data_IF_051404549485
#
_entry.id   IF_051404549485
#
_cell.length_a   1.000
_cell.length_b   1.000
_cell.length_c   1.000
_cell.angle_alpha   90.00
_cell.angle_beta   90.00
_cell.angle_gamma   90.00
#
_symmetry.space_group_name_H-M   'P 1'
#
loop_
_entity.id
_entity.type
_entity.pdbx_description
1 polymer ?
#
# COMPACT_ATOMS: atom_id res chain seq x y z
N UNK A 1 1.83 -36.79 -32.25
CA UNK A 1 0.92 -36.91 -31.40
C UNK A 1 1.46 -35.52 -30.23
N UNK A 2 0.37 -34.19 -30.09
CA UNK A 2 1.04 -34.00 -29.55
C UNK A 2 1.34 -34.05 -27.64
N UNK A 3 2.11 -33.99 -27.06
CA UNK A 3 2.36 -34.46 -25.70
C UNK A 3 1.69 -33.30 -24.57
N UNK A 4 0.63 -34.02 -23.88
CA UNK A 4 -0.30 -33.23 -23.56
C UNK A 4 0.60 -32.55 -21.97
N UNK A 5 0.95 -31.33 -22.15
CA UNK A 5 1.12 -30.78 -20.79
C UNK A 5 0.61 -31.26 -19.62
N UNK A 6 0.93 -31.79 -18.68
CA UNK A 6 -0.05 -32.14 -17.23
C UNK A 6 -0.45 -30.84 -16.58
N UNK A 7 -1.82 -30.78 -16.78
CA UNK A 7 -2.31 -29.89 -15.49
C UNK A 7 -1.40 -29.52 -14.76
N UNK A 8 -1.44 -28.48 -14.32
CA UNK A 8 -0.66 -28.36 -12.75
C UNK A 8 -1.75 -28.22 -11.43
N UNK A 9 -1.68 -29.20 -10.51
CA UNK A 9 -2.28 -28.89 -9.84
C UNK A 9 -2.49 -27.71 -9.12
N UNK A 10 -3.54 -27.16 -9.20
CA UNK A 10 -4.63 -26.06 -8.24
C UNK A 10 -3.73 -25.95 -7.32
N UNK A 11 -2.73 -25.25 -6.08
CA UNK A 11 -2.89 -25.37 -5.33
C UNK A 11 -4.45 -25.01 -4.53
N UNK A 12 -4.75 -26.00 -3.48
CA UNK A 12 -6.03 -26.27 -2.89
C UNK A 12 -5.67 -25.07 -1.71
N UNK A 13 -6.22 -23.99 -2.09
CA UNK A 13 -6.38 -23.47 -1.02
C UNK A 13 -7.42 -23.53 0.29
N UNK A 14 -7.21 -23.31 1.50
CA UNK A 14 -8.35 -23.62 2.46
C UNK A 14 -9.24 -22.36 2.23
N UNK A 15 -10.48 -22.38 2.28
CA UNK A 15 -11.54 -21.67 1.60
C UNK A 15 -12.54 -21.25 2.99
N UNK A 16 -12.43 -20.77 3.73
CA UNK A 16 -13.75 -20.86 5.53
C UNK A 16 -14.72 -20.44 4.85
N UNK A 17 -15.73 -20.76 5.26
CA UNK A 17 -17.31 -20.12 5.34
C UNK A 17 -17.15 -18.97 6.42
N UNK A 18 -17.45 -17.47 5.98
CA UNK A 18 -17.43 -16.53 7.05
C UNK A 18 -18.75 -16.39 7.56
N UNK A 19 -18.87 -15.64 8.75
CA UNK A 19 -20.02 -14.41 9.09
C UNK A 19 -19.79 -13.31 9.63
N UNK A 20 -19.98 -12.29 9.02
CA UNK A 20 -19.87 -10.58 8.77
C UNK A 20 -20.66 -10.32 9.07
N UNK A 21 -20.96 -9.42 10.07
CA UNK A 21 -21.56 -8.52 10.59
C UNK A 21 -21.33 -7.19 11.18
N UNK A 22 -22.14 -6.03 10.31
CA UNK A 22 -21.75 -4.43 10.52
C UNK A 22 -22.88 -4.02 11.15
N UNK A 23 -22.13 -3.35 11.94
CA UNK A 23 -23.30 -2.20 12.53
C UNK A 23 -22.91 -0.71 13.02
N UNK A 24 -23.33 0.45 12.89
CA UNK A 24 -22.89 1.73 12.86
C UNK A 24 -23.01 1.79 14.58
N UNK A 25 -21.71 2.44 15.36
CA UNK A 25 -21.52 2.88 16.34
C UNK A 25 -22.05 4.61 16.43
N UNK A 26 -22.17 4.39 18.17
CA UNK A 26 -22.82 5.92 18.14
C UNK A 26 -21.88 6.54 18.55
N UNK A 27 -21.57 7.17 17.86
CA UNK A 27 -20.15 8.15 18.33
C UNK A 27 -20.02 9.21 18.63
N UNK A 28 -21.59 9.29 19.47
CA UNK A 28 -21.05 10.56 20.77
C UNK A 28 -20.73 11.17 21.64
N UNK A 29 -19.56 10.22 21.76
CA UNK A 29 -18.10 10.24 22.25
C UNK A 29 -17.26 10.31 20.73
N UNK A 30 -16.88 10.66 20.87
CA UNK A 30 -15.48 11.05 20.09
C UNK A 30 -14.70 10.11 20.07
N UNK A 31 -14.96 8.95 19.14
CA UNK A 31 -13.94 8.08 19.01
C UNK A 31 -12.50 8.46 19.04
N UNK A 32 -11.54 7.83 19.83
CA UNK A 32 -10.12 8.16 19.67
C UNK A 32 -9.94 7.86 17.91
N UNK A 33 -8.71 8.39 17.79
CA UNK A 33 -8.12 8.17 16.19
C UNK A 33 -7.80 6.72 15.91
N UNK A 34 -8.63 6.31 15.31
CA UNK A 34 -8.36 5.11 14.71
C UNK A 34 -7.44 3.73 15.36
N UNK A 35 -6.31 4.35 14.95
CA UNK A 35 -5.25 3.70 14.94
C UNK A 35 -5.11 3.57 16.35
N UNK A 36 -5.51 4.30 17.33
CA UNK A 36 -5.80 4.33 18.61
C UNK A 36 -6.51 3.29 19.54
N UNK A 37 -7.25 2.30 18.81
CA UNK A 37 -8.10 1.64 18.48
C UNK A 37 -7.38 0.11 18.51
N UNK A 38 -6.60 -0.05 17.69
CA UNK A 38 -5.31 -1.20 17.82
C UNK A 38 -5.00 -1.38 19.06
N UNK A 39 -4.94 -3.00 19.57
CA UNK A 39 -4.73 -3.47 20.61
C UNK A 39 -2.97 -3.72 20.40
N UNK A 40 -2.93 -4.21 21.41
CA UNK A 40 -1.41 -3.94 21.72
C UNK A 40 -0.82 -5.76 21.13
N UNK A 41 -0.29 -5.65 20.34
CA UNK A 41 -0.29 -7.05 19.38
C UNK A 41 1.57 -7.33 19.59
N UNK A 42 2.32 -8.28 19.73
CA UNK A 42 3.36 -9.01 19.12
C UNK A 42 3.76 -9.14 17.87
N UNK A 43 4.90 -7.73 17.80
CA UNK A 43 5.21 -7.00 16.31
C UNK A 43 4.17 -6.63 15.50
N UNK A 44 2.83 -6.85 15.81
CA UNK A 44 1.68 -6.21 15.20
C UNK A 44 1.17 -7.46 13.91
N UNK A 45 1.68 -8.78 14.23
CA UNK A 45 1.44 -9.90 13.37
C UNK A 45 0.15 -9.99 13.06
N UNK A 46 -1.71 -9.43 13.74
CA UNK A 46 -2.45 -9.44 13.22
C UNK A 46 -3.06 -8.62 13.34
N UNK A 47 -2.62 -7.26 13.45
CA UNK A 47 -3.14 -5.79 13.10
C UNK A 47 -3.27 -5.21 11.57
N UNK A 48 -3.97 -4.95 11.17
CA UNK A 48 -3.87 -3.81 9.68
C UNK A 48 -4.66 -2.85 9.75
N UNK A 49 -3.77 -2.13 9.00
CA UNK A 49 -4.66 -0.17 9.21
C UNK A 49 -4.91 0.18 7.53
N UNK A 50 -5.25 0.92 7.45
CA UNK A 50 -5.28 2.19 6.25
C UNK A 50 -6.28 3.13 6.28
N UNK A 51 -5.63 3.90 6.82
CA UNK A 51 -5.96 5.33 7.50
C UNK A 51 -5.49 6.70 6.77
N UNK A 52 -6.46 8.05 6.43
CA UNK A 52 -6.08 9.10 5.96
C UNK A 52 -6.86 10.12 6.64
N UNK A 53 -6.04 10.93 6.96
CA UNK A 53 -6.68 12.39 8.03
C UNK A 53 -7.68 11.47 9.05
N UNK A 54 -7.88 10.50 9.39
CA UNK A 54 -8.69 9.88 10.44
C UNK A 54 -9.66 9.19 10.02
N UNK A 55 -9.61 8.92 9.00
CA UNK A 55 -10.55 8.04 8.19
C UNK A 55 -10.45 6.67 7.71
N UNK A 56 -10.91 5.95 7.25
CA UNK A 56 -10.57 4.64 6.46
C UNK A 56 -10.54 3.31 7.61
N UNK A 57 -10.05 2.26 7.23
CA UNK A 57 -10.17 1.16 8.14
C UNK A 57 -8.88 1.11 9.31
N UNK A 58 -9.20 0.10 10.19
CA UNK A 58 -8.36 -0.63 11.31
C UNK A 58 -8.72 -2.01 11.68
N UNK A 59 -8.08 -3.18 11.84
CA UNK A 59 -8.66 -3.71 12.57
C UNK A 59 -7.63 -4.92 12.84
N UNK A 60 -7.88 -6.50 13.64
CA UNK A 60 -7.53 -6.74 13.94
C UNK A 60 -7.97 -8.26 14.42
N UNK A 61 -6.84 -9.35 14.78
CA UNK A 61 -7.20 -10.77 14.64
C UNK A 61 -7.03 -11.53 13.07
N UNK A 62 -7.42 -12.66 13.64
CA UNK A 62 -7.55 -13.01 11.87
C UNK A 62 -8.45 -14.00 11.94
N UNK A 63 -9.10 -13.64 10.70
CA UNK A 63 -10.49 -14.81 10.68
C UNK A 63 -9.81 -15.81 9.50
N UNK A 64 -9.09 -15.22 8.90
CA UNK A 64 -9.08 -16.10 7.32
C UNK A 64 -7.49 -15.41 6.50
N UNK A 65 -6.95 -16.13 6.19
CA UNK A 65 -5.41 -15.81 5.49
C UNK A 65 -5.04 -16.59 4.36
N UNK A 66 -5.08 -15.97 3.47
CA UNK A 66 -4.13 -16.53 2.38
C UNK A 66 -2.39 -15.61 1.79
N UNK A 67 -1.67 -16.98 1.65
CA UNK A 67 -0.56 -15.94 1.02
C UNK A 67 -0.75 -17.30 -0.18
N UNK A 68 -0.18 -16.48 -1.23
CA UNK A 68 0.17 -16.42 -2.73
C UNK A 68 1.65 -16.21 -3.24
N UNK A 69 2.03 -16.43 -4.33
CA UNK A 69 3.31 -16.29 -4.52
C UNK A 69 3.67 -16.40 -6.07
N UNK A 70 4.63 -16.18 -6.88
CA UNK A 70 4.73 -16.42 -8.65
C UNK A 70 4.28 -15.61 -8.78
N UNK A 71 3.77 -15.67 -10.55
CA UNK A 71 3.15 -14.89 -11.69
C UNK A 71 1.90 -14.62 -11.15
N UNK A 72 1.41 -15.91 -10.25
CA UNK A 72 0.05 -15.75 -10.46
C UNK A 72 -0.64 -15.62 -9.29
N UNK A 73 0.45 -14.54 -8.64
CA UNK A 73 0.29 -14.63 -6.83
C UNK A 73 -1.22 -13.30 -6.92
N UNK A 74 -1.48 -12.77 -7.64
CA UNK A 74 -2.70 -12.00 -8.08
C UNK A 74 -4.12 -12.39 -8.64
N UNK A 75 -3.85 -13.69 -9.21
CA UNK A 75 -4.82 -14.16 -9.83
C UNK A 75 -5.68 -15.24 -8.69
N UNK A 76 -4.59 -16.09 -8.32
CA UNK A 76 -4.48 -16.83 -7.09
C UNK A 76 -5.45 -16.46 -5.89
N UNK A 77 -4.80 -15.34 -5.62
CA UNK A 77 -5.29 -14.33 -4.13
C UNK A 77 -6.77 -13.92 -4.75
N UNK A 78 -7.08 -13.39 -5.68
CA UNK A 78 -8.67 -13.10 -5.75
C UNK A 78 -9.53 -14.18 -6.06
N UNK A 79 -9.17 -15.15 -6.88
CA UNK A 79 -10.08 -16.63 -6.70
C UNK A 79 -10.73 -16.66 -5.90
N UNK A 80 -9.37 -17.19 -4.54
CA UNK A 80 -9.42 -17.04 -3.19
C UNK A 80 -10.47 -16.19 -2.64
N UNK A 81 -10.31 -15.06 -2.77
CA UNK A 81 -10.97 -13.53 -2.45
C UNK A 81 -12.71 -14.14 -2.61
N UNK A 82 -12.89 -14.78 -4.02
CA UNK A 82 -14.03 -15.34 -4.79
C UNK A 82 -15.03 -15.53 -4.15
N UNK A 83 -14.18 -17.12 -3.90
CA UNK A 83 -14.67 -18.47 -3.40
C UNK A 83 -15.05 -17.90 -1.59
N UNK A 84 -14.46 -17.03 -0.99
CA UNK A 84 -14.55 -16.70 0.34
C UNK A 84 -15.69 -15.61 0.67
N UNK A 85 -15.82 -15.18 -0.19
CA UNK A 85 -17.43 -13.99 -0.46
C UNK A 85 -17.92 -15.32 -0.78
N UNK A 86 -18.38 -15.90 -1.58
CA UNK A 86 -19.31 -16.70 -2.20
C UNK A 86 -19.72 -17.78 -1.28
N UNK A 87 -19.03 -18.02 0.24
CA UNK A 87 -19.56 -18.78 1.06
C UNK A 87 -19.65 -18.05 2.14
N UNK A 88 -19.63 -16.64 2.32
CA UNK A 88 -20.12 -15.98 2.94
C UNK A 88 -21.42 -15.71 3.34
N UNK A 89 -21.75 -15.29 4.91
CA UNK A 89 -23.02 -14.62 5.25
C UNK A 89 -22.84 -13.16 5.82
N UNK A 90 -23.61 -12.36 5.05
CA UNK A 90 -23.01 -11.29 5.50
C UNK A 90 -24.43 -10.11 6.33
N UNK A 91 -24.71 -9.80 7.20
CA UNK A 91 -25.10 -8.51 7.53
C UNK A 91 -24.85 -7.13 7.92
N UNK A 92 -24.69 -6.49 6.54
CA UNK A 92 -25.01 -5.25 6.28
C UNK A 92 -26.23 -3.82 7.07
N UNK A 93 -25.68 -3.27 8.24
CA UNK A 93 -26.43 -2.17 8.41
C UNK A 93 -25.86 -1.25 7.91
N UNK A 94 -24.80 -0.83 7.57
CA UNK A 94 -24.18 0.80 7.13
C UNK A 94 -24.09 0.59 5.04
N UNK A 95 -24.06 0.03 4.58
CA UNK A 95 -23.90 0.02 3.33
C UNK A 95 -22.59 0.89 2.37
N UNK A 96 -21.78 1.49 3.19
CA UNK A 96 -20.62 2.09 2.81
C UNK A 96 -19.10 1.15 2.13
N UNK A 97 -18.43 1.48 1.15
CA UNK A 97 -17.12 0.52 1.04
C UNK A 97 -16.64 0.65 2.36
N UNK A 98 -16.07 -0.60 2.45
CA UNK A 98 -15.46 -1.20 3.30
C UNK A 98 -16.57 -1.61 4.71
N UNK A 99 -17.24 -1.64 4.10
CA UNK A 99 -18.30 -2.43 5.66
C UNK A 99 -18.59 -3.70 4.93
N UNK A 100 -19.08 -4.52 6.10
CA UNK A 100 -19.36 -6.10 5.49
C UNK A 100 -18.29 -7.06 5.52
N UNK A 101 -17.92 -8.18 4.97
CA UNK A 101 -16.73 -8.60 4.67
C UNK A 101 -15.55 -7.94 3.68
N UNK A 102 -14.12 -7.49 4.60
CA UNK A 102 -13.56 -6.90 4.13
C UNK A 102 -11.72 -8.17 4.53
N UNK A 103 -11.04 -7.68 3.34
CA UNK A 103 -9.84 -8.66 3.13
C UNK A 103 -9.06 -7.26 3.25
N UNK A 104 -7.72 -7.23 3.85
CA UNK A 104 -6.28 -6.10 3.32
C UNK A 104 -5.21 -7.41 2.52
N UNK A 105 -4.50 -6.51 1.78
CA UNK A 105 -3.52 -7.30 1.29
C UNK A 105 -2.62 -6.22 0.67
N UNK A 106 -1.15 -7.32 0.37
CA UNK A 106 0.27 -6.19 0.37
C UNK A 106 0.80 -7.61 -0.55
N UNK A 107 0.72 -7.54 -1.86
CA UNK A 107 1.62 -7.91 -2.27
C UNK A 107 3.06 -7.64 -2.82
N UNK A 108 4.26 -8.24 -3.81
CA UNK A 108 5.12 -8.57 -4.17
C UNK A 108 5.47 -7.92 -5.65
N UNK A 109 6.73 -6.65 -5.21
CA UNK A 109 7.09 -6.00 -6.54
C UNK A 109 6.92 -7.17 -7.85
N UNK A 110 8.31 -7.91 -7.46
CA UNK A 110 8.71 -9.15 -7.94
C UNK A 110 7.40 -9.96 -8.06
N UNK A 111 7.59 -11.06 -9.10
CA UNK A 111 7.01 -12.48 -9.23
C UNK A 111 7.96 -13.68 -8.96
N UNK A 112 9.28 -12.98 -8.51
CA UNK A 112 9.98 -14.31 -8.14
C UNK A 112 10.66 -14.12 -7.32
N UNK A 113 10.48 -14.14 -5.95
CA UNK A 113 9.51 -15.30 -5.34
C UNK A 113 8.13 -14.81 -5.46
N UNK A 114 7.71 -13.80 -4.96
CA UNK A 114 6.64 -13.10 -5.06
C UNK A 114 5.77 -13.20 -4.09
N UNK A 115 6.37 -13.12 -3.00
CA UNK A 115 5.40 -13.91 -1.79
C UNK A 115 4.32 -12.41 -1.05
N UNK A 116 3.17 -12.83 -1.38
CA UNK A 116 1.99 -12.13 -1.04
C UNK A 116 0.83 -12.45 0.05
N UNK A 117 -0.01 -11.52 0.32
CA UNK A 117 -0.81 -12.43 1.35
C UNK A 117 -2.00 -11.23 1.23
N UNK A 118 -3.28 -11.82 1.57
CA UNK A 118 -4.52 -11.87 1.68
C UNK A 118 -4.83 -11.76 3.34
N UNK A 119 -5.36 -11.02 4.34
CA UNK A 119 -5.79 -11.09 5.41
C UNK A 119 -7.09 -10.80 5.47
N UNK A 120 -8.28 -11.46 6.36
CA UNK A 120 -9.75 -10.85 6.79
C UNK A 120 -9.31 -10.76 8.16
N UNK A 121 -9.55 -9.80 8.79
CA UNK A 121 -9.64 -9.78 10.36
C UNK A 121 -10.73 -9.98 10.82
N UNK A 122 -10.35 -10.77 12.06
CA UNK A 122 -11.80 -11.12 12.82
C UNK A 122 -12.37 -9.67 13.35
N UNK A 123 -12.39 -8.32 13.47
CA UNK A 123 -12.79 -7.06 14.09
C UNK A 123 -12.15 -5.94 12.93
N UNK A 124 -13.08 -5.15 12.13
CA UNK A 124 -12.55 -4.00 11.68
C UNK A 124 -13.69 -3.15 12.02
N UNK A 125 -12.83 -1.97 12.26
CA UNK A 125 -13.56 -0.38 12.55
C UNK A 125 -13.10 0.33 11.43
N UNK A 126 -14.23 1.29 11.00
CA UNK A 126 -14.02 1.81 10.17
C UNK A 126 -14.64 3.51 10.16
N UNK A 127 -14.46 4.23 9.48
CA UNK A 127 -14.17 5.50 9.59
C UNK A 127 -15.00 6.59 8.52
N UNK A 128 -15.94 6.91 8.18
CA UNK A 128 -16.22 7.94 6.46
C UNK A 128 -17.09 9.00 6.96
N UNK A 129 -16.96 10.30 7.12
CA UNK A 129 -17.22 11.44 7.23
C UNK A 129 -17.81 11.22 8.44
N UNK A 130 -18.84 11.07 8.93
CA UNK A 130 -19.97 11.14 10.36
C UNK A 130 -20.26 9.90 10.94
N UNK A 131 -20.04 8.86 9.82
CA UNK A 131 -20.24 7.70 10.09
C UNK A 131 -18.98 6.47 10.14
N UNK A 132 -19.22 6.21 11.53
CA UNK A 132 -18.23 4.85 12.34
C UNK A 132 -19.03 3.61 12.26
N UNK A 133 -18.42 2.40 11.69
CA UNK A 133 -18.78 0.90 11.94
C UNK A 133 -18.27 0.09 12.86
N UNK A 134 -18.36 -0.80 12.97
CA UNK A 134 -17.88 -1.97 13.76
C UNK A 134 -17.91 -3.11 12.65
N UNK A 135 -17.64 -4.02 12.12
CA UNK A 135 -17.78 -5.10 11.95
C UNK A 135 -17.03 -6.19 12.21
N UNK A 136 -17.54 -7.33 12.91
CA UNK A 136 -16.99 -8.81 12.95
C UNK A 136 -17.52 -9.56 12.35
N UNK A 137 -16.11 -11.06 12.17
CA UNK A 137 -16.04 -12.18 11.34
C UNK A 137 -15.56 -12.95 12.24
N UNK A 138 -16.11 -13.59 12.06
CA UNK A 138 -16.05 -14.97 12.60
C UNK A 138 -16.02 -16.12 11.67
N UNK A 139 -15.22 -17.47 11.95
CA UNK A 139 -15.97 -18.62 11.08
C UNK A 139 -16.76 -19.25 11.31
N UNK A 140 -17.47 -19.58 10.30
CA UNK A 140 -19.21 -19.72 10.40
C UNK A 140 -18.89 -21.22 11.34
N UNK A 141 -19.70 -22.27 12.23
CA UNK A 141 -20.17 -23.23 12.95
C UNK A 141 -19.96 -24.35 11.43
N UNK A 142 -19.53 -25.21 11.99
CA UNK A 142 -19.12 -26.83 10.97
C UNK A 142 -20.72 -27.61 11.09
N UNK A 143 -21.69 -27.01 11.93
CA UNK A 143 -22.94 -27.73 12.35
C UNK A 143 -24.44 -26.50 12.35
N UNK A 144 -25.41 -26.60 11.37
CA UNK A 144 -26.30 -25.93 11.55
C UNK A 144 -26.91 -26.02 12.89
N UNK A 145 -27.07 -26.82 13.96
CA UNK A 145 -27.22 -26.81 15.13
C UNK A 145 -27.01 -25.39 15.78
N UNK A 146 -25.63 -25.05 15.45
CA UNK A 146 -25.13 -23.59 16.39
C UNK A 146 -25.91 -22.29 15.77
N UNK A 147 -26.57 -21.93 15.16
CA UNK A 147 -27.05 -21.09 14.40
C UNK A 147 -27.90 -20.26 15.24
N UNK A 148 -28.42 -20.50 16.25
CA UNK A 148 -29.16 -19.88 17.08
C UNK A 148 -28.49 -19.59 18.38
N UNK A 149 -27.42 -18.52 18.56
CA UNK A 149 -27.09 -17.51 19.34
C UNK A 149 -28.00 -16.61 19.20
N UNK A 150 -28.29 -15.87 20.29
CA UNK A 150 -29.28 -14.95 20.38
C UNK A 150 -27.97 -13.48 19.83
N UNK A 151 -28.32 -12.36 19.14
CA UNK A 151 -27.85 -10.93 18.76
C UNK A 151 -27.64 -10.51 20.55
N UNK A 152 -26.49 -11.46 20.92
CA UNK A 152 -25.71 -10.32 22.31
C UNK A 152 -25.68 -8.91 21.15
N UNK A 153 -26.32 -8.31 22.12
CA UNK A 153 -26.04 -6.41 21.73
C UNK A 153 -23.87 -6.72 21.90
N UNK A 154 -23.60 -6.81 20.97
CA UNK A 154 -22.32 -6.63 20.94
C UNK A 154 -21.83 -5.01 21.19
N UNK A 155 -22.49 -4.15 22.42
CA UNK A 155 -21.45 -3.45 23.04
C UNK A 155 -19.83 -3.87 23.31
N UNK A 156 -19.52 -3.89 22.30
CA UNK A 156 -18.14 -3.39 21.81
C UNK A 156 -17.71 -2.45 22.80
N UNK A 157 -17.27 -2.93 23.92
CA UNK A 157 -16.68 -2.26 24.71
C UNK A 157 -15.85 -2.16 24.03
N UNK A 158 -14.86 -0.73 23.29
CA UNK A 158 -13.48 -0.59 23.04
C UNK A 158 -12.94 -1.65 23.60
N UNK A 159 -12.22 -2.33 23.52
CA UNK A 159 -10.87 -2.35 24.97
C UNK A 159 -10.16 -0.62 25.38
N UNK A 160 -10.54 -0.88 26.05
CA UNK A 160 -10.37 0.64 26.93
C UNK A 160 -8.44 0.64 26.74
N UNK A 161 -8.44 1.46 26.27
CA UNK A 161 -7.00 2.43 25.71
C UNK A 161 -6.32 2.00 26.96
N UNK A 162 -5.43 1.36 27.41
CA UNK A 162 -4.81 0.83 28.33
C UNK A 162 -3.38 2.33 27.03
N UNK A 163 -3.71 3.34 27.42
CA UNK A 163 -2.65 4.12 26.99
C UNK A 163 -1.38 4.42 27.82
N UNK A 164 -0.75 2.90 27.43
CA UNK A 164 0.55 3.05 28.33
C UNK A 164 1.21 4.33 27.38
N UNK A 165 2.05 5.27 27.29
CA UNK A 165 2.83 6.51 26.64
C UNK A 165 3.53 5.38 25.79
N UNK A 166 3.06 5.13 24.56
CA UNK A 166 3.77 4.54 23.33
C UNK A 166 5.21 4.83 23.70
N UNK A 167 6.03 4.10 24.18
CA UNK A 167 7.81 4.90 24.46
C UNK A 167 8.47 4.69 23.39
N UNK A 168 9.50 5.63 23.22
CA UNK A 168 10.07 5.92 22.57
C UNK A 168 11.76 4.68 22.03
N UNK A 169 11.47 3.71 21.25
CA UNK A 169 12.38 2.96 21.19
C UNK A 169 13.42 3.30 20.29
N UNK A 170 14.91 3.25 21.07
CA UNK A 170 16.17 3.71 20.28
C UNK A 170 16.23 2.48 19.29
N UNK A 171 16.26 3.23 18.14
CA UNK A 171 16.88 2.81 17.02
C UNK A 171 18.33 2.78 16.54
N UNK A 172 18.91 1.96 16.45
CA UNK A 172 20.04 1.99 15.70
C UNK A 172 20.26 1.51 13.91
N UNK A 173 20.59 2.51 12.82
CA UNK A 173 20.63 2.30 12.25
C UNK A 173 21.97 1.49 11.06
N UNK A 174 21.69 0.53 10.30
CA UNK A 174 23.19 0.23 9.97
C UNK A 174 23.93 0.90 9.13
N UNK A 175 24.85 0.61 9.02
CA UNK A 175 25.99 1.69 7.76
C UNK A 175 25.67 1.31 6.16
N UNK A 176 25.34 2.44 5.71
CA UNK A 176 24.93 2.21 4.12
C UNK A 176 26.43 2.61 3.07
N UNK A 177 26.46 1.25 2.43
CA UNK A 177 27.59 1.71 1.25
C UNK A 177 26.76 2.92 0.04
N UNK A 178 26.76 4.16 0.20
CA UNK A 178 26.35 4.64 -0.87
C UNK A 178 27.59 5.31 -2.40
N UNK A 179 28.59 4.73 -1.88
CA UNK A 179 29.42 4.97 -3.26
C UNK A 179 29.08 3.88 -4.03
N UNK A 180 28.90 2.48 -3.17
CA UNK A 180 28.39 1.41 -4.19
C UNK A 180 26.95 1.45 -5.07
N UNK A 181 26.16 2.00 -3.99
CA UNK A 181 24.80 2.43 -4.63
C UNK A 181 24.66 3.87 -5.59
N UNK A 182 25.92 4.38 -5.84
CA UNK A 182 26.26 5.27 -6.30
C UNK A 182 26.66 5.07 -7.69
N UNK A 183 26.87 3.68 -7.73
CA UNK A 183 27.96 2.87 -8.84
C UNK A 183 26.73 2.29 -9.83
N UNK A 184 25.70 1.89 -9.11
CA UNK A 184 24.60 1.19 -9.56
C UNK A 184 23.93 2.37 -10.30
N UNK A 185 23.56 3.50 -9.88
CA UNK A 185 22.88 4.63 -10.35
C UNK A 185 23.54 4.85 -11.82
N UNK A 186 24.82 5.16 -11.68
CA UNK A 186 25.58 5.61 -12.63
C UNK A 186 25.79 4.41 -13.94
N UNK A 187 25.66 2.87 -13.71
CA UNK A 187 25.17 2.03 -14.77
C UNK A 187 24.08 2.16 -15.30
N UNK A 188 22.85 2.46 -14.42
CA UNK A 188 21.72 2.50 -15.30
C UNK A 188 21.65 4.05 -15.72
N UNK A 189 22.15 4.92 -15.59
CA UNK A 189 22.12 6.23 -16.36
C UNK A 189 23.22 5.88 -17.54
N UNK A 190 24.25 5.12 -17.67
CA UNK A 190 24.72 4.50 -18.85
C UNK A 190 24.07 4.09 -19.68
N UNK A 191 23.40 2.86 -19.34
CA UNK A 191 22.04 2.33 -20.01
C UNK A 191 21.17 3.13 -20.57
N UNK A 192 20.44 4.10 -19.88
CA UNK A 192 19.43 5.14 -20.36
C UNK A 192 20.41 5.32 -21.47
N UNK A 193 21.42 6.29 -21.12
CA UNK A 193 21.86 6.90 -22.58
C UNK A 193 22.38 5.97 -23.31
N UNK A 194 22.48 5.35 -23.68
CA UNK A 194 22.74 3.94 -24.70
C UNK A 194 21.36 3.25 -25.63
N UNK A 195 20.43 4.22 -25.30
CA UNK A 195 19.13 3.79 -25.56
C UNK A 195 18.35 2.70 -25.12
N UNK A 196 18.88 1.82 -24.36
CA UNK A 196 18.31 0.29 -23.67
C UNK A 196 17.53 0.55 -23.20
N UNK A 197 17.02 1.52 -22.05
CA UNK A 197 15.49 1.96 -21.86
C UNK A 197 15.69 3.79 -21.57
N UNK A 198 14.28 3.88 -20.96
CA UNK A 198 14.15 5.33 -20.68
C UNK A 198 14.19 5.99 -19.60
N UNK A 199 13.60 4.94 -18.50
CA UNK A 199 13.79 5.06 -16.99
C UNK A 199 13.45 4.50 -16.15
N UNK A 200 14.53 4.17 -15.33
CA UNK A 200 14.34 2.80 -14.13
C UNK A 200 14.08 3.57 -12.79
N UNK A 201 13.44 2.88 -11.99
CA UNK A 201 13.31 3.18 -10.37
C UNK A 201 14.75 2.09 -9.56
N UNK A 202 15.62 2.89 -9.21
CA UNK A 202 16.86 2.38 -8.26
C UNK A 202 15.84 2.30 -6.67
N UNK A 203 15.86 0.98 -5.92
CA UNK A 203 15.80 1.04 -4.77
C UNK A 203 17.36 0.81 -4.27
N UNK A 204 17.24 1.39 -2.44
CA UNK A 204 17.98 0.91 -1.47
C UNK A 204 17.00 -0.05 -0.20
N UNK A 205 17.54 -0.79 0.62
CA UNK A 205 17.02 -1.03 1.90
C UNK A 205 18.35 -0.03 2.83
N UNK A 206 17.68 -0.46 4.37
CA UNK A 206 18.62 -0.01 5.79
C UNK A 206 17.81 -0.67 6.22
N UNK A 207 18.82 -1.26 7.63
CA UNK A 207 18.38 -2.06 8.74
C UNK A 207 18.19 -1.10 9.97
N UNK A 208 17.51 -1.15 10.43
CA UNK A 208 17.09 -0.75 11.82
C UNK A 208 17.22 -1.42 12.87
N UNK A 209 18.06 -1.54 14.03
CA UNK A 209 18.11 -2.54 15.09
C UNK A 209 17.19 -1.89 15.99
N UNK A 210 16.42 -2.10 16.86
CA UNK A 210 15.62 -1.75 17.87
C UNK A 210 16.09 -2.12 19.39
N UNK A 211 16.14 -1.30 20.20
CA UNK A 211 16.25 -1.70 21.59
C UNK A 211 15.49 -2.58 22.66
N UNK A 212 14.39 -2.64 22.17
CA UNK A 212 13.08 -3.10 22.73
C UNK A 212 12.23 -3.42 21.40
N UNK A 213 11.04 -4.48 21.51
CA UNK A 213 10.39 -5.07 20.38
C UNK A 213 9.69 -4.06 20.22
N UNK A 214 9.70 -4.03 18.71
CA UNK A 214 8.24 -3.49 17.89
C UNK A 214 7.10 -2.75 18.15
N UNK A 215 6.47 -2.22 18.82
CA UNK A 215 4.86 -1.73 18.78
C UNK A 215 4.80 -0.97 18.09
N UNK A 216 4.28 -1.79 16.84
CA UNK A 216 3.96 -0.82 15.43
C UNK A 216 2.43 0.65 15.67
N UNK A 217 1.56 0.32 16.98
CA UNK A 217 0.81 1.39 17.11
C UNK A 217 2.12 2.76 16.51
N UNK A 218 3.12 2.87 17.19
CA UNK A 218 3.61 3.95 17.69
C UNK A 218 4.29 4.42 16.39
N UNK A 219 4.73 3.71 15.44
CA UNK A 219 5.62 3.82 14.17
C UNK A 219 4.22 4.72 13.50
N UNK A 220 3.05 3.68 13.47
CA UNK A 220 1.81 4.15 13.03
C UNK A 220 1.25 5.46 13.17
N UNK A 221 1.07 6.00 14.55
CA UNK A 221 0.79 7.12 14.78
C UNK A 221 1.47 8.30 14.32
N UNK A 222 2.31 8.29 14.97
CA UNK A 222 3.75 9.36 13.99
C UNK A 222 3.43 9.70 12.65
N UNK A 223 3.39 8.08 12.25
CA UNK A 223 3.37 8.69 11.21
C UNK A 223 1.81 9.49 10.29
N UNK A 224 1.17 8.69 10.96
CA UNK A 224 -0.67 9.19 10.44
C UNK A 224 -0.39 11.46 10.84
N UNK A 225 0.22 11.26 12.14
CA UNK A 225 0.49 12.98 12.76
C UNK A 225 0.99 13.48 11.67
N UNK A 226 2.81 12.78 11.32
CA UNK A 226 3.29 13.67 10.70
C UNK A 226 3.13 13.84 9.32
N UNK A 227 2.33 12.78 8.32
CA UNK A 227 2.05 12.85 7.12
C UNK A 227 0.73 12.25 6.83
N UNK A 228 -0.08 13.66 7.37
CA UNK A 228 -2.04 12.97 7.12
C UNK A 228 -2.26 13.31 5.94
N UNK A 229 -1.74 14.13 5.16
CA UNK A 229 -2.24 13.75 3.31
C UNK A 229 -1.45 12.34 2.86
N UNK A 230 -1.24 11.35 3.87
CA UNK A 230 -0.82 9.78 2.78
C UNK A 230 -1.58 8.87 3.44
N UNK A 231 -1.62 7.65 3.21
CA UNK A 231 -2.36 6.19 3.09
C UNK A 231 -1.37 5.83 4.73
N UNK A 232 -1.62 5.69 6.07
CA UNK A 232 -0.86 5.24 6.81
C UNK A 232 -1.25 3.90 7.24
N UNK A 233 -0.39 2.98 6.66
CA UNK A 233 -0.90 1.47 6.65
C UNK A 233 -0.26 0.18 7.41
N UNK A 234 -0.54 -0.74 7.25
CA UNK A 234 0.04 -2.23 8.14
C UNK A 234 -0.83 -3.15 7.58
N UNK A 235 -0.27 -4.15 7.01
CA UNK A 235 -0.48 -5.22 6.42
C UNK A 235 0.23 -6.54 6.70
N UNK A 236 0.30 -7.46 7.66
CA UNK A 236 1.50 -8.02 7.52
C UNK A 236 2.68 -8.17 8.41
N UNK A 237 3.17 -7.08 8.79
CA UNK A 237 4.21 -6.69 8.79
C UNK A 237 5.02 -5.68 8.32
N UNK A 238 4.48 -5.29 7.14
CA UNK A 238 4.59 -4.35 6.20
C UNK A 238 4.03 -2.55 6.55
N UNK A 239 4.38 -1.68 7.14
CA UNK A 239 4.10 -0.78 7.01
C UNK A 239 4.53 0.44 6.82
N UNK A 240 3.75 1.97 6.94
CA UNK A 240 4.17 3.02 6.65
C UNK A 240 3.09 4.02 5.99
N UNK A 241 3.57 4.84 5.31
CA UNK A 241 2.54 6.35 4.84
C UNK A 241 2.79 6.73 3.63
N UNK A 242 2.38 6.26 2.34
CA UNK A 242 2.05 6.06 1.22
C UNK A 242 1.17 7.46 0.61
N UNK A 243 2.03 8.57 -0.01
CA UNK A 243 1.13 9.21 -0.38
C UNK A 243 0.93 9.08 -1.91
N UNK A 244 1.15 7.68 -2.30
CA UNK A 244 0.78 7.37 -3.87
C UNK A 244 -0.87 6.21 -4.10
N UNK A 245 -1.62 6.80 -4.60
CA UNK A 245 -2.74 6.01 -4.71
C UNK A 245 -2.62 4.79 -6.19
N UNK A 246 -2.21 3.39 -5.97
CA UNK A 246 -2.36 3.05 -7.38
C UNK A 246 -3.45 2.89 -7.95
N UNK A 247 -4.71 2.93 -7.30
CA UNK A 247 -6.39 2.64 -7.56
C UNK A 247 -7.11 2.58 -6.54
N UNK A 248 -7.87 2.97 -6.68
CA UNK A 248 -9.61 2.89 -6.07
C UNK A 248 -10.92 2.96 -7.00
N UNK A 249 -11.19 1.81 -6.54
CA UNK A 249 -12.52 1.39 -7.06
C UNK A 249 -13.43 1.88 -6.03
N UNK A 250 -14.69 2.52 -6.43
CA UNK A 250 -15.64 3.18 -5.61
C UNK A 250 -16.83 2.77 -6.37
N UNK A 251 -18.15 1.87 -5.80
CA UNK A 251 -19.16 2.06 -6.84
C UNK A 251 -19.32 2.14 -7.91
N UNK A 252 -17.89 1.73 -8.80
CA UNK A 252 -17.83 1.31 -9.93
C UNK A 252 -16.91 2.56 -10.70
N UNK A 253 -16.66 3.72 -9.74
CA UNK A 253 -15.56 4.83 -10.18
C UNK A 253 -14.22 4.49 -9.69
N UNK A 254 -13.46 4.95 -10.81
CA UNK A 254 -12.21 3.81 -10.90
C UNK A 254 -10.87 5.30 -10.63
N UNK A 255 -10.57 5.57 -9.76
CA UNK A 255 -9.33 6.75 -9.29
C UNK A 255 -7.98 6.51 -9.54
N UNK A 256 -6.84 6.84 -10.00
CA UNK A 256 -5.59 6.31 -9.93
C UNK A 256 -4.79 8.26 -9.40
N UNK A 257 -4.19 7.99 -8.31
CA UNK A 257 -2.89 8.84 -8.08
C UNK A 257 -1.67 8.40 -8.60
N UNK A 258 -1.13 9.66 -9.88
CA UNK A 258 0.06 9.47 -10.24
C UNK A 258 0.93 10.31 -9.77
N UNK A 259 2.13 10.30 -9.15
CA UNK A 259 2.61 11.03 -8.68
C UNK A 259 4.46 11.15 -9.65
N UNK A 260 4.94 12.08 -10.59
CA UNK A 260 6.17 11.93 -10.66
C UNK A 260 6.97 13.16 -11.07
N UNK A 261 7.97 13.86 -10.73
CA UNK A 261 8.20 14.47 -10.43
C UNK A 261 8.85 15.36 -8.98
N UNK A 262 9.96 15.62 -8.17
CA UNK A 262 9.93 15.34 -7.03
C UNK A 262 11.17 16.89 -6.81
N UNK A 263 10.48 17.83 -6.02
CA UNK A 263 11.36 19.21 -5.20
C UNK A 263 11.15 19.03 -3.75
N UNK A 264 12.32 19.16 -3.08
CA UNK A 264 12.33 19.72 -1.59
C UNK A 264 12.00 20.81 -1.08
N UNK A 265 11.61 20.49 -0.01
CA UNK A 265 10.81 21.55 1.01
C UNK A 265 12.04 22.10 1.32
N UNK A 266 12.00 23.67 1.55
CA UNK A 266 12.90 23.88 3.13
C UNK A 266 12.34 24.83 4.27
N UNK A 267 11.02 24.00 4.30
CA UNK A 267 10.29 24.57 5.50
C UNK A 267 9.57 26.05 5.79
N UNK A 268 10.41 27.00 4.46
CA UNK A 268 9.85 28.47 4.27
C UNK A 268 8.93 28.20 3.44
N UNK A 269 7.91 29.18 3.75
CA UNK A 269 6.35 28.75 2.88
C UNK A 269 6.97 29.89 1.69
N UNK A 270 7.10 31.05 1.75
CA UNK A 270 7.13 31.52 0.61
C UNK A 270 8.61 31.39 -0.56
N UNK A 271 9.46 30.61 0.14
CA UNK A 271 10.73 29.81 -0.76
C UNK A 271 9.81 28.38 -1.52
N UNK A 272 9.44 27.74 -0.55
CA UNK A 272 8.68 26.37 -0.97
C UNK A 272 7.37 26.56 -2.21
N UNK A 273 6.85 28.01 -2.23
CA UNK A 273 6.25 28.62 -3.41
C UNK A 273 6.46 28.59 -4.66
N UNK A 274 8.18 29.26 -4.56
CA UNK A 274 9.02 29.54 -5.75
C UNK A 274 9.28 28.22 -5.81
N UNK A 275 9.65 27.33 -5.14
CA UNK A 275 10.15 25.91 -5.55
C UNK A 275 8.86 25.08 -6.10
N UNK A 276 7.89 25.51 -5.34
CA UNK A 276 6.27 24.45 -6.60
C UNK A 276 6.18 25.34 -7.62
N UNK A 277 6.32 26.47 -8.22
CA UNK A 277 6.33 27.46 -9.44
C UNK A 277 7.71 26.92 -10.35
N UNK A 278 8.39 26.52 -9.84
CA UNK A 278 9.51 26.14 -10.61
C UNK A 278 9.34 24.57 -11.13
N UNK A 279 9.16 23.58 -10.17
CA UNK A 279 8.58 22.32 -10.28
C UNK A 279 7.09 21.68 -11.43
N UNK A 280 6.41 22.76 -11.33
CA UNK A 280 5.39 23.25 -12.50
C UNK A 280 5.39 23.93 -13.51
N UNK A 281 6.93 24.54 -13.84
CA UNK A 281 7.48 25.03 -15.04
C UNK A 281 8.66 24.18 -15.68
N UNK A 282 9.15 22.98 -14.45
CA UNK A 282 10.10 22.19 -15.26
C UNK A 282 9.90 21.46 -16.68
N UNK A 283 10.32 21.77 -17.76
CA UNK A 283 9.97 20.48 -18.59
C UNK A 283 10.32 19.64 -18.29
N UNK A 284 11.65 19.30 -18.19
CA UNK A 284 11.83 17.86 -17.18
C UNK A 284 10.91 16.90 -16.52
N UNK A 285 10.61 17.93 -15.55
CA UNK A 285 9.52 17.05 -14.48
C UNK A 285 8.19 16.57 -14.93
N UNK A 286 7.87 17.44 -16.00
CA UNK A 286 6.51 17.49 -16.81
C UNK A 286 6.61 16.74 -17.55
N UNK A 287 7.45 16.42 -18.28
CA UNK A 287 7.64 15.30 -19.15
C UNK A 287 7.85 14.26 -18.78
N UNK A 288 8.19 13.74 -17.31
CA UNK A 288 8.71 12.65 -16.76
C UNK A 288 7.10 12.10 -16.49
N UNK A 289 6.32 13.08 -15.63
CA UNK A 289 5.25 13.36 -15.06
C UNK A 289 4.42 12.09 -16.61
N UNK A 290 4.30 13.33 -17.90
CA UNK A 290 3.18 12.48 -19.00
C UNK A 290 3.72 11.25 -19.15
N UNK A 291 4.66 10.62 -19.06
CA UNK A 291 4.74 9.02 -19.07
C UNK A 291 4.75 8.71 -18.54
N UNK A 292 4.68 9.02 -16.90
CA UNK A 292 3.73 8.20 -15.74
C UNK A 292 2.08 7.93 -16.39
N UNK A 293 1.89 9.06 -16.14
CA UNK A 293 0.13 9.83 -16.75
C UNK A 293 -0.34 8.50 -17.97
N UNK A 294 0.41 8.57 -18.59
CA UNK A 294 -0.21 7.59 -19.81
C UNK A 294 0.11 6.26 -19.87
N UNK A 295 1.08 6.26 -18.87
CA UNK A 295 1.27 4.66 -18.17
C UNK A 295 0.01 4.22 -18.01
N UNK A 296 -0.55 4.88 -17.14
CA UNK A 296 -1.29 4.72 -15.91
C UNK A 296 -2.72 4.41 -17.06
N UNK A 297 -2.82 5.75 -17.88
CA UNK A 297 -4.06 5.41 -18.50
C UNK A 297 -4.40 4.86 -19.64
N UNK A 298 -2.90 4.44 -20.16
CA UNK A 298 -2.86 2.98 -20.95
C UNK A 298 -3.20 1.69 -20.36
N UNK A 299 -2.34 1.44 -19.23
CA UNK A 299 -3.29 0.38 -17.90
C UNK A 299 -4.41 0.11 -17.99
N UNK A 300 -5.25 1.03 -17.56
CA UNK A 300 -6.63 1.22 -17.07
C UNK A 300 -7.57 0.94 -18.52
N UNK A 301 -7.33 1.67 -19.77
CA UNK A 301 -8.11 2.09 -20.52
C UNK A 301 -8.56 0.59 -21.09
N UNK A 302 -8.05 -1.03 -21.28
CA UNK A 302 -9.16 -1.77 -21.12
C UNK A 302 -9.71 -2.57 -20.16
N UNK A 303 -9.89 -1.56 -18.88
CA UNK A 303 -10.93 -1.65 -17.81
C UNK A 303 -11.65 -0.87 -17.07
N UNK A 304 -11.57 0.30 -18.00
CA UNK A 304 -12.25 1.43 -17.89
C UNK A 304 -12.72 1.87 -18.95
N UNK A 305 -14.10 2.60 -18.87
CA UNK A 305 -14.85 3.58 -19.84
C UNK A 305 -14.75 4.67 -19.22
N UNK A 306 -14.91 6.07 -19.98
CA UNK A 306 -15.38 7.34 -19.87
C UNK A 306 -13.84 7.68 -18.85
N UNK A 307 -12.84 7.25 -19.38
CA UNK A 307 -11.77 7.81 -18.93
C UNK A 307 -11.37 9.30 -19.12
N UNK A 308 -11.38 10.12 -17.79
CA UNK A 308 -10.76 11.54 -18.00
C UNK A 308 -8.99 11.87 -16.97
N UNK A 309 -8.59 11.71 -17.92
CA UNK A 309 -7.01 12.25 -18.09
C UNK A 309 -6.78 14.04 -18.07
N UNK A 310 -6.65 14.40 -16.86
CA UNK A 310 -6.04 15.80 -16.94
C UNK A 310 -4.99 16.09 -17.85
N UNK A 311 -4.84 17.17 -18.59
CA UNK A 311 -3.82 18.04 -19.08
C UNK A 311 -2.82 18.25 -18.20
N UNK A 312 -3.22 18.83 -17.14
CA UNK A 312 -2.30 19.61 -16.56
C UNK A 312 -2.19 18.95 -15.10
N UNK A 313 -0.90 19.00 -14.65
CA UNK A 313 -0.88 18.20 -13.11
C UNK A 313 -1.06 19.25 -12.22
N UNK A 314 -0.89 18.77 -10.78
CA UNK A 314 -1.11 19.83 -9.76
C UNK A 314 0.29 19.64 -8.73
N UNK A 315 0.49 20.24 -8.14
CA UNK A 315 1.50 20.53 -6.89
C UNK A 315 0.85 19.86 -5.90
N UNK A 316 1.41 18.58 -5.72
CA UNK A 316 1.04 18.08 -4.11
C UNK A 316 1.65 18.69 -3.48
N UNK A 317 1.51 19.62 -1.79
CA UNK A 317 2.23 19.30 -0.67
C UNK A 317 2.28 18.21 0.37
N UNK A 318 3.73 17.97 0.54
CA UNK A 318 3.90 16.89 1.30
C UNK A 318 4.99 17.97 2.84
N UNK A 319 5.05 17.34 3.94
CA UNK A 319 6.04 17.81 4.85
C UNK A 319 7.13 18.12 4.26
N UNK A 320 7.94 17.17 3.43
CA UNK A 320 9.53 17.35 3.31
C UNK A 320 9.56 17.29 1.85
N UNK A 321 8.40 17.27 0.64
CA UNK A 321 8.75 17.28 -0.63
C UNK A 321 7.60 17.69 -1.47
N UNK A 322 7.71 17.92 -2.60
CA UNK A 322 6.27 18.37 -3.16
C UNK A 322 6.27 17.66 -4.39
N UNK A 323 5.55 17.14 -5.27
CA UNK A 323 5.43 16.28 -6.30
C UNK A 323 4.54 16.52 -7.18
N UNK A 324 4.74 16.55 -8.46
CA UNK A 324 3.56 16.55 -9.43
C UNK A 324 2.79 15.76 -9.35
N UNK A 325 1.48 16.28 -9.62
CA UNK A 325 0.47 14.89 -9.23
C UNK A 325 -0.91 14.93 -10.40
N UNK A 326 -1.46 13.67 -10.95
CA UNK A 326 -2.49 13.36 -11.41
C UNK A 326 -3.66 12.63 -11.17
N UNK A 327 -4.73 13.25 -11.02
CA UNK A 327 -5.74 12.12 -10.27
C UNK A 327 -6.27 11.62 -11.67
N UNK A 328 -6.14 10.15 -12.26
CA UNK A 328 -6.52 9.69 -13.70
C UNK A 328 -8.35 9.03 -13.30
N UNK A 329 -9.42 9.11 -13.97
CA UNK A 329 -10.51 8.69 -13.57
C UNK A 329 -11.15 8.35 -14.47
N UNK A 330 -12.16 6.97 -14.34
CA UNK A 330 -12.84 6.27 -15.20
C UNK A 330 -14.11 5.14 -14.29
N UNK A 331 -15.03 4.57 -15.65
CA UNK A 331 -15.78 3.85 -14.72
C UNK A 331 -15.59 2.66 -15.22
N UNK A 332 -15.22 1.35 -14.30
CA UNK A 332 -14.84 0.33 -14.36
C UNK A 332 -15.92 -0.47 -15.29
N UNK A 333 -15.55 -1.13 -16.04
CA UNK A 333 -16.32 -2.03 -17.35
C UNK A 333 -16.24 -3.46 -16.50
N UNK A 334 -17.11 -3.96 -16.77
CA UNK A 334 -17.79 -5.21 -16.04
C UNK A 334 -17.62 -5.42 -14.95
N UNK A 335 -17.68 -6.34 -13.99
CA UNK A 335 -17.15 -6.35 -12.65
C UNK A 335 -15.97 -6.59 -12.23
N UNK A 336 -14.99 -6.06 -13.16
CA UNK A 336 -13.45 -5.89 -12.47
C UNK A 336 -13.25 -5.64 -10.88
N UNK A 337 -12.70 -6.12 -10.07
CA UNK A 337 -12.09 -5.54 -8.68
C UNK A 337 -11.29 -4.52 -8.44
N UNK A 338 -10.93 -3.91 -7.54
CA UNK A 338 -10.04 -2.99 -7.00
C UNK A 338 -8.46 -3.82 -7.47
N UNK A 339 -8.58 -4.72 -6.60
CA UNK A 339 -7.20 -5.72 -7.05
C UNK A 339 -6.81 -6.36 -8.74
N UNK A 340 -8.01 -6.74 -9.34
CA UNK A 340 -7.94 -6.75 -10.35
C UNK A 340 -7.48 -5.79 -11.62
N UNK A 341 -7.72 -4.18 -10.80
CA UNK A 341 -6.93 -3.12 -11.44
C UNK A 341 -5.63 -2.72 -10.72
N UNK A 342 -5.44 -2.85 -10.20
CA UNK A 342 -4.19 -2.97 -9.09
C UNK A 342 -3.00 -4.10 -9.99
N UNK A 343 -3.15 -4.87 -9.99
CA UNK A 343 -2.93 -6.12 -11.09
C UNK A 343 -2.75 -5.62 -12.12
N UNK A 344 -3.25 -4.90 -12.74
CA UNK A 344 -3.30 -3.87 -14.52
C UNK A 344 -1.86 -3.44 -14.25
N UNK A 345 -2.36 -2.51 -12.94
CA UNK A 345 -0.89 -1.19 -12.99
C UNK A 345 0.08 -1.50 -12.53
N UNK A 346 0.03 -2.88 -11.95
CA UNK A 346 1.47 -3.13 -11.38
C UNK A 346 2.76 -4.02 -12.45
N UNK A 347 3.82 -3.98 -12.58
CA UNK A 347 4.26 -2.37 -11.97
C UNK A 347 4.15 -1.24 -12.65
N UNK A 348 3.81 -0.22 -12.00
CA UNK A 348 3.99 1.03 -12.57
C UNK A 348 5.33 1.79 -13.19
N UNK A 349 5.16 2.50 -14.44
CA UNK A 349 6.84 2.92 -14.49
C UNK A 349 7.00 4.02 -13.55
N UNK A 350 6.45 4.44 -11.98
CA UNK A 350 7.08 5.22 -11.15
C UNK A 350 7.85 4.52 -10.28
N UNK A 351 7.58 3.00 -9.77
CA UNK A 351 8.28 2.09 -9.36
C UNK A 351 9.03 1.00 -9.76
N UNK A 352 8.45 0.80 -11.20
CA UNK A 352 9.65 -0.30 -12.07
C UNK A 352 10.20 0.99 -13.28
N UNK A 353 9.66 1.75 -14.21
CA UNK A 353 10.58 2.08 -15.27
C UNK A 353 9.99 2.01 -16.35
N UNK A 354 10.51 2.58 -17.72
CA UNK A 354 10.07 2.51 -18.67
C UNK A 354 10.96 2.10 -19.96
N UNK A 355 10.32 1.55 -20.65
CA UNK A 355 9.62 0.46 -21.01
C UNK A 355 9.61 -0.56 -20.15
N UNK A 356 8.47 -1.07 -19.15
CA UNK A 356 8.84 -1.77 -18.17
C UNK A 356 9.11 -3.05 -18.02
N UNK A 357 9.12 -3.78 -18.91
CA UNK A 357 9.39 -5.28 -18.97
C UNK A 357 11.07 -5.10 -18.33
N UNK A 358 11.72 -4.01 -19.64
CA UNK A 358 13.32 -4.17 -19.55
C UNK A 358 13.12 -3.33 -18.16
N UNK A 359 13.43 -2.61 -17.27
CA UNK A 359 13.19 -1.84 -16.70
C UNK A 359 13.28 -2.64 -15.35
N UNK A 360 12.49 -3.58 -15.27
CA UNK A 360 12.27 -4.59 -13.99
C UNK A 360 12.99 -5.85 -14.37
N UNK A 361 13.57 -6.23 -15.72
CA UNK A 361 14.40 -6.86 -15.53
C UNK A 361 15.96 -6.48 -15.47
N UNK A 362 16.06 -5.21 -15.48
CA UNK A 362 17.62 -4.60 -15.26
C UNK A 362 17.54 -4.21 -13.67
N UNK A 363 16.27 -3.81 -12.95
CA UNK A 363 16.39 -3.95 -11.55
C UNK A 363 16.94 -5.29 -10.82
N UNK A 364 16.60 -6.56 -11.44
CA UNK A 364 16.57 -7.78 -11.06
C UNK A 364 18.06 -7.90 -11.14
N UNK A 365 19.04 -7.34 -12.16
CA UNK A 365 20.05 -7.54 -12.58
C UNK A 365 20.93 -6.58 -11.60
N UNK A 366 21.16 -5.19 -11.26
CA UNK A 366 22.04 -4.45 -10.51
C UNK A 366 21.51 -3.68 -9.23
N UNK A 367 19.97 -4.37 -8.69
CA UNK A 367 19.97 -3.75 -7.49
C UNK A 367 20.15 -4.07 -6.35
N UNK A 368 20.90 -5.17 -6.59
CA UNK A 368 21.36 -5.90 -5.57
C UNK A 368 20.65 -6.41 -4.29
N UNK A 369 19.51 -6.18 -4.22
CA UNK A 369 18.50 -6.83 -2.90
C UNK A 369 17.32 -7.27 -3.45
N UNK A 370 16.22 -7.81 -2.91
CA UNK A 370 14.89 -8.27 -3.12
C UNK A 370 13.85 -7.05 -1.98
N UNK A 371 13.43 -6.87 -3.35
CA UNK A 371 12.62 -6.17 -2.63
C UNK A 371 10.87 -6.42 -1.90
N UNK A 372 11.21 -7.59 -1.58
CA UNK A 372 9.92 -8.26 -1.07
C UNK A 372 8.59 -7.56 -1.80
N UNK A 373 7.70 -6.88 -0.32
CA UNK A 373 6.56 -6.07 -1.02
C UNK A 373 6.48 -4.40 -0.84
N UNK A 374 7.75 -4.17 -0.57
CA UNK A 374 8.35 -2.79 -0.91
C UNK A 374 7.80 -2.73 -2.18
N UNK A 375 7.23 -1.11 -2.83
CA UNK A 375 6.90 -0.38 -3.78
C UNK A 375 5.79 -1.30 -4.66
N UNK A 376 5.65 -2.62 -4.29
CA UNK A 376 3.95 -3.17 -4.48
C UNK A 376 2.96 -3.04 -4.42
N UNK A 377 1.39 -3.24 -4.47
CA UNK A 377 0.63 -2.98 -4.18
C UNK A 377 0.04 -3.46 -2.49
N UNK A 378 -0.23 -2.60 -1.77
CA UNK A 378 -0.70 -2.88 -0.38
C UNK A 378 -2.14 -1.39 -0.35
N UNK A 379 -3.19 -2.57 0.52
CA UNK A 379 -4.38 -1.80 0.38
C UNK A 379 -5.54 -2.73 1.44
N UNK A 380 -7.04 -2.66 0.56
CA UNK A 380 -7.79 -3.32 0.88
C UNK A 380 -8.93 -3.69 -0.42
N UNK A 381 -9.77 -4.56 0.26
CA UNK A 381 -11.10 -4.95 -0.82
C UNK A 381 -12.12 -5.44 0.20
N UNK A 382 -13.02 -5.02 -0.41
CA UNK A 382 -14.56 -5.75 0.14
C UNK A 382 -15.26 -6.66 -0.55
N UNK A 383 -16.19 -6.81 -0.29
CA UNK A 383 -17.02 -8.42 -0.76
C UNK A 383 -17.71 -8.09 -2.47
N UNK A 384 -17.71 -6.54 -2.58
CA UNK A 384 -18.45 -5.94 -3.81
C UNK A 384 -17.01 -5.60 -4.69
N UNK A 385 -16.02 -5.80 -4.33
CA UNK A 385 -15.01 -5.67 -5.16
C UNK A 385 -14.33 -4.29 -5.20
N UNK A 386 -15.09 -3.03 -4.50
CA UNK A 386 -14.62 -2.12 -3.78
C UNK A 386 -13.19 -2.19 -3.09
N UNK A 387 -12.62 -1.42 -3.07
CA UNK A 387 -11.52 -0.78 -2.44
C UNK A 387 -10.46 0.04 -3.08
N UNK A 388 -9.05 0.56 -1.98
CA UNK A 388 -8.04 1.24 -2.33
C UNK A 388 -6.73 0.42 -1.94
N UNK A 389 -5.84 0.42 -3.01
CA UNK A 389 -4.77 0.23 -3.81
C UNK A 389 -3.75 1.35 -3.71
N UNK A 390 -2.41 1.17 -2.46
CA UNK A 390 -1.77 2.22 -3.03
C UNK A 390 -0.20 1.20 -3.20
N UNK A 391 0.77 2.37 -3.84
CA UNK A 391 1.80 1.91 -3.49
C UNK A 391 2.58 1.35 -2.79
N UNK A 392 3.18 0.42 -1.74
CA UNK A 392 3.49 0.60 -0.40
C UNK A 392 5.42 0.99 -0.68
N UNK A 393 5.23 2.73 -0.21
CA UNK A 393 6.16 3.67 -0.70
C UNK A 393 6.41 4.10 1.11
N UNK A 394 7.28 5.00 1.26
CA UNK A 394 7.32 5.38 3.06
C UNK A 394 7.69 4.30 3.45
N UNK A 395 7.92 3.32 3.74
CA UNK A 395 7.70 2.21 4.11
C UNK A 395 8.81 1.18 4.52
N UNK A 396 8.66 0.55 5.69
CA UNK A 396 9.59 -0.55 6.36
C UNK A 396 8.80 -2.25 6.73
N UNK A 397 9.46 -3.30 6.96
CA UNK A 397 9.07 -4.46 6.62
C UNK A 397 9.93 -4.96 8.28
N UNK A 398 8.86 -5.57 9.02
CA UNK A 398 9.09 -6.12 10.46
C UNK A 398 9.99 -7.34 10.02
N UNK A 399 11.36 -7.55 10.22
CA UNK A 399 12.26 -8.51 10.20
C UNK A 399 11.81 -9.29 10.94
N UNK A 400 11.69 -8.87 12.13
CA UNK A 400 11.69 -9.76 13.32
C UNK A 400 11.46 -8.93 14.90
N UNK A 401 11.62 -9.06 16.14
CA UNK A 401 10.61 -8.41 17.01
C UNK A 401 11.81 -7.02 17.24
N UNK A 402 12.78 -7.11 16.71
CA UNK A 402 13.85 -6.11 17.43
C UNK A 402 14.43 -5.15 15.65
N UNK A 403 13.89 -6.12 14.87
CA UNK A 403 14.72 -5.73 13.20
C UNK A 403 13.55 -5.51 12.37
N UNK A 404 13.95 -4.08 11.69
CA UNK A 404 12.74 -3.69 10.58
C UNK A 404 13.73 -3.11 9.18
N UNK A 405 13.43 -3.43 8.85
CA UNK A 405 13.84 -3.11 7.22
C UNK A 405 13.29 -1.82 6.67
N UNK A 406 13.70 -0.98 6.31
CA UNK A 406 13.36 0.09 6.06
C UNK A 406 13.69 0.30 4.24
N UNK A 407 13.14 0.84 3.11
CA UNK A 407 13.19 1.20 1.68
C UNK A 407 12.78 2.51 1.67
N UNK A 408 13.98 2.74 0.29
CA UNK A 408 13.77 3.89 -0.39
C UNK A 408 14.37 4.10 -1.83
N UNK A 409 13.73 5.13 -3.04
CA UNK A 409 13.98 4.41 -3.95
C UNK A 409 14.08 5.95 -5.03
N UNK A 410 14.51 5.82 -6.19
CA UNK A 410 14.66 7.25 -6.66
C UNK A 410 14.35 6.52 -8.33
N UNK A 411 13.82 7.43 -9.15
CA UNK A 411 13.63 7.07 -10.78
C UNK A 411 15.22 8.07 -11.33
N UNK A 412 15.66 7.05 -12.24
CA UNK A 412 16.47 7.17 -12.88
C UNK A 412 16.34 7.46 -14.49
N UNK A 413 17.23 8.72 -14.61
CA UNK A 413 16.93 9.11 -16.16
C UNK A 413 18.50 9.49 -17.09
N UNK A 414 18.29 9.42 -17.85
CA UNK A 414 19.62 9.66 -18.58
C UNK A 414 19.98 10.75 -17.96
N UNK A 415 19.92 11.61 -17.27
CA UNK A 415 20.35 13.51 -16.71
C UNK A 415 20.51 13.00 -15.05
N UNK A 416 20.50 11.99 -14.93
CA UNK A 416 20.00 12.06 -13.34
C UNK A 416 21.81 11.81 -13.03
N UNK A 417 22.18 12.56 -11.92
CA UNK A 417 23.37 12.73 -11.28
C UNK A 417 23.32 11.86 -9.66
N UNK A 418 24.25 10.89 -10.02
CA UNK A 418 24.31 9.70 -8.59
C UNK A 418 24.32 10.69 -7.18
N UNK A 419 24.94 11.53 -7.31
CA UNK A 419 24.87 11.92 -6.03
C UNK A 419 23.57 12.98 -5.48
N UNK A 420 23.05 13.02 -6.31
CA UNK A 420 21.83 13.86 -6.23
C UNK A 420 20.33 12.89 -6.03
N UNK A 421 20.29 11.87 -6.29
CA UNK A 421 19.67 10.57 -6.11
C UNK A 421 20.02 10.15 -5.15
N UNK A 422 21.07 9.57 -4.46
CA UNK A 422 21.57 9.36 -3.28
C UNK A 422 20.57 10.38 -1.92
N UNK A 423 20.68 11.42 -2.20
CA UNK A 423 20.51 13.00 -1.49
C UNK A 423 18.69 12.71 -1.06
N UNK A 424 18.18 12.22 -2.34
CA UNK A 424 16.71 12.13 -2.47
C UNK A 424 16.56 10.85 -1.80
N UNK A 425 17.14 9.62 -2.17
CA UNK A 425 16.70 8.51 -1.53
C UNK A 425 16.82 8.78 0.06
N UNK A 426 17.60 9.36 0.33
CA UNK A 426 17.98 9.90 2.01
C UNK A 426 17.13 10.18 2.87
N UNK A 427 16.16 10.83 1.62
CA UNK A 427 15.19 12.27 2.39
C UNK A 427 13.56 11.34 2.41
N UNK A 428 13.74 10.32 0.94
CA UNK A 428 12.80 9.08 1.21
C UNK A 428 12.62 8.16 2.30
N UNK A 429 13.22 8.53 3.22
CA UNK A 429 13.87 7.38 4.48
C UNK A 429 13.40 7.96 5.45
N UNK A 430 13.39 9.40 5.55
CA UNK A 430 13.02 10.43 6.94
C UNK A 430 11.80 9.75 7.87
N UNK A 431 10.87 9.97 6.81
CA UNK A 431 9.50 9.59 7.25
C UNK A 431 9.43 8.53 8.69
N UNK A 432 10.15 7.17 7.94
CA UNK A 432 9.97 5.74 8.56
C UNK A 432 11.08 5.89 9.49
N UNK A 433 12.18 6.33 9.54
CA UNK A 433 13.47 6.63 10.52
C UNK A 433 13.00 7.41 11.56
N UNK A 434 12.12 8.22 11.30
CA UNK A 434 11.50 9.29 12.58
C UNK A 434 10.31 8.56 12.94
N UNK A 435 9.43 8.06 12.67
CA UNK A 435 8.82 6.80 13.16
C UNK A 435 9.21 5.91 13.76
N UNK A 436 10.23 5.22 13.66
CA UNK A 436 11.11 4.48 14.89
C UNK A 436 11.55 5.23 15.24
N UNK A 437 12.19 6.04 16.06
CA UNK A 437 12.82 6.94 17.01
C UNK A 437 12.24 7.20 18.53
#
# INVERSE_FOLDING_TARGET
VPFAVPARDEPAFDVPALIARTAVVDDSRRLSALLELLPASEAGSDLVSWVRRGEGLVGWGTAALVRTAGPTRFADAAKWWSEVVARATVTDEVGEPGTGLVSFGSFAFSDAPGDSVLVVPSIVVGRRGATTWVTTIESAPATAEAAAVPAASARASAPGADATALGANSARFSEFDGERWMAVVADAVERINRGDLEKVVIARDLIATLAEPIDVRAPLTRLADAYPMCWTFHVDGLFGATPELLVRRERGLVTSRVLAGTIRRTGDDEHDLTLAATLARSSKDLEEHEYAVRSVADALDPHCSSMNVPESPFVLHLPNVMHLATDVTGVARDDRTSLQLAEALHPSAAVGGTPTADAVALIAEIEGMERGRYAGPVGWMDATGDGEWGIALRSAEIVDPTTVRLFAGCGVVGSSVPADELAESNAKLIPVREALA
#
